data_IF_885369692930
#
_entry.id   IF_885369692930
#
_cell.length_a   1.000
_cell.length_b   1.000
_cell.length_c   1.000
_cell.angle_alpha   90.00
_cell.angle_beta   90.00
_cell.angle_gamma   90.00
#
_symmetry.space_group_name_H-M   'P 1'
#
loop_
_entity.id
_entity.type
_entity.pdbx_description
1 polymer ?
#
# COMPACT_ATOMS: atom_id res chain seq x y z
N UNK A 1 3.40 -0.15 -29.29
CA UNK A 1 4.49 -0.36 -28.04
C UNK A 1 3.52 -1.36 -27.28
N UNK A 2 3.84 -2.28 -26.92
CA UNK A 2 2.88 -3.57 -26.22
C UNK A 2 2.54 -3.21 -24.98
N UNK A 3 1.01 -3.01 -24.43
CA UNK A 3 1.35 -3.07 -22.82
C UNK A 3 1.58 -4.83 -22.64
N UNK A 4 2.14 -5.38 -23.09
CA UNK A 4 1.76 -6.96 -23.37
C UNK A 4 1.97 -7.49 -22.30
N UNK A 5 2.50 -7.05 -20.98
CA UNK A 5 2.67 -7.59 -19.64
C UNK A 5 1.72 -7.43 -18.30
N UNK A 6 0.79 -6.39 -18.45
CA UNK A 6 -0.31 -5.75 -17.65
C UNK A 6 -1.45 -6.59 -18.36
N UNK A 7 -2.52 -7.08 -17.48
CA UNK A 7 -3.56 -7.23 -17.26
C UNK A 7 -4.68 -6.27 -17.15
N UNK A 8 -5.15 -5.89 -18.21
CA UNK A 8 -6.04 -4.82 -18.49
C UNK A 8 -7.42 -4.81 -17.95
N UNK A 9 -7.49 -3.66 -16.86
CA UNK A 9 -8.98 -4.20 -16.20
C UNK A 9 -9.54 -2.74 -16.11
N UNK A 10 -10.83 -2.09 -16.85
CA UNK A 10 -11.54 -1.24 -16.84
C UNK A 10 -10.48 0.05 -16.89
N UNK A 11 -9.05 -0.32 -17.66
CA UNK A 11 -8.61 1.24 -18.11
C UNK A 11 -7.36 1.04 -16.99
N UNK A 12 -7.13 -0.05 -16.16
CA UNK A 12 -6.32 -0.33 -14.82
C UNK A 12 -5.10 -1.19 -15.14
N UNK A 13 -4.28 -0.75 -15.39
CA UNK A 13 -2.80 -1.83 -15.52
C UNK A 13 -2.74 -2.94 -14.49
N UNK A 14 -3.08 -4.34 -14.28
CA UNK A 14 -2.61 -4.99 -13.49
C UNK A 14 -1.33 -5.73 -13.73
N UNK A 15 -0.98 -6.19 -12.71
CA UNK A 15 0.23 -7.14 -12.55
C UNK A 15 -0.69 -8.54 -12.96
N UNK A 16 0.05 -9.26 -14.17
CA UNK A 16 -0.80 -10.78 -14.55
C UNK A 16 -0.52 -11.56 -13.70
N UNK A 17 0.13 -11.77 -12.83
CA UNK A 17 1.08 -13.00 -11.87
C UNK A 17 -0.05 -12.81 -10.64
N UNK A 18 -0.57 -11.91 -10.40
CA UNK A 18 -1.65 -11.71 -9.11
C UNK A 18 -2.85 -11.46 -9.20
N UNK A 19 -2.89 -11.20 -10.42
CA UNK A 19 -4.48 -10.92 -10.73
C UNK A 19 -5.02 -11.70 -11.70
N UNK A 20 -6.76 -12.10 -11.89
CA UNK A 20 -7.59 -12.64 -12.69
C UNK A 20 -8.57 -12.09 -12.99
N UNK A 21 -9.36 -11.96 -13.67
CA UNK A 21 -10.73 -11.77 -14.18
C UNK A 21 -11.46 -12.48 -12.64
N UNK A 22 -10.92 -13.55 -12.70
CA UNK A 22 -12.00 -13.84 -11.25
C UNK A 22 -11.70 -13.57 -10.27
N UNK A 23 -10.31 -13.31 -9.86
CA UNK A 23 -9.92 -12.51 -8.63
C UNK A 23 -10.61 -11.00 -8.52
N UNK A 24 -10.72 -10.69 -9.73
CA UNK A 24 -11.06 -9.37 -9.46
C UNK A 24 -12.67 -8.77 -9.75
N UNK A 25 -13.17 -9.97 -10.33
CA UNK A 25 -14.88 -10.32 -9.84
C UNK A 25 -15.42 -10.77 -8.37
N UNK A 26 -14.80 -11.43 -7.51
CA UNK A 26 -14.46 -11.74 -6.31
C UNK A 26 -13.92 -10.19 -5.49
N UNK A 27 -13.61 -9.90 -6.01
CA UNK A 27 -13.73 -8.04 -5.00
C UNK A 27 -14.38 -7.46 -5.40
N UNK A 28 -15.09 -7.07 -6.61
CA UNK A 28 -16.01 -6.49 -7.18
C UNK A 28 -17.33 -6.91 -6.48
N UNK A 29 -17.54 -8.27 -6.03
CA UNK A 29 -18.53 -8.87 -5.38
C UNK A 29 -18.73 -9.24 -3.31
N UNK A 30 -16.99 -8.49 -3.49
CA UNK A 30 -16.73 -9.00 -1.85
C UNK A 30 -17.83 -8.20 -1.33
N UNK A 31 -18.78 -8.80 -0.23
CA UNK A 31 -19.30 -8.55 0.86
C UNK A 31 -18.74 -8.04 2.06
N UNK A 32 -18.73 -6.44 2.29
CA UNK A 32 -17.74 -5.73 3.24
C UNK A 32 -18.50 -5.74 4.46
N UNK A 33 -17.98 -5.97 5.66
CA UNK A 33 -18.74 -5.94 6.66
C UNK A 33 -18.36 -4.26 7.53
N UNK A 34 -19.50 -3.91 8.46
CA UNK A 34 -18.88 -2.83 9.11
C UNK A 34 -17.79 -2.58 9.99
N UNK A 35 -17.36 -3.39 10.51
CA UNK A 35 -16.41 -3.83 10.99
C UNK A 35 -14.72 -3.43 10.69
N UNK A 36 -14.86 -3.78 9.37
CA UNK A 36 -13.44 -3.96 8.38
C UNK A 36 -13.01 -2.73 8.13
N UNK A 37 -11.65 -3.00 8.04
CA UNK A 37 -10.30 -1.72 8.10
C UNK A 37 -10.05 -2.13 6.87
N UNK A 38 -9.68 -0.86 5.84
CA UNK A 38 -9.06 -0.85 4.79
C UNK A 38 -7.80 -0.45 4.83
N UNK A 39 -6.52 -0.96 4.32
CA UNK A 39 -5.49 0.15 4.52
C UNK A 39 -5.07 0.41 3.12
N UNK A 40 -5.66 1.52 2.43
CA UNK A 40 -5.18 1.86 0.89
C UNK A 40 -4.08 2.44 0.53
N UNK A 41 -3.10 2.20 -0.20
CA UNK A 41 -2.46 2.48 -0.91
C UNK A 41 -2.29 2.30 -2.54
N UNK A 42 -1.71 4.07 -2.91
CA UNK A 42 -0.76 3.50 -3.73
C UNK A 42 0.35 2.48 -4.15
N UNK A 43 0.79 1.79 -4.82
CA UNK A 43 1.84 0.75 -5.02
C UNK A 43 2.95 1.41 -4.53
N UNK A 44 3.92 1.17 -3.26
CA UNK A 44 5.55 1.40 -2.76
C UNK A 44 4.80 2.73 -2.03
N UNK A 45 3.78 2.49 -1.32
CA UNK A 45 3.66 3.79 -0.30
C UNK A 45 3.34 3.10 1.04
N UNK A 46 3.78 1.96 1.50
CA UNK A 46 3.90 1.51 2.62
C UNK A 46 3.10 0.74 3.24
N UNK A 47 2.27 0.10 2.05
CA UNK A 47 1.50 -1.19 2.30
C UNK A 47 2.36 -2.30 3.66
N UNK A 48 3.30 -2.56 2.79
CA UNK A 48 3.66 -3.93 4.20
C UNK A 48 3.71 -2.83 5.45
N UNK A 49 4.49 -2.34 5.55
CA UNK A 49 4.09 -1.18 7.06
C UNK A 49 3.03 -0.80 7.58
N UNK A 50 1.67 -0.92 6.65
CA UNK A 50 0.32 -1.32 7.13
C UNK A 50 -0.11 -2.56 7.49
N UNK A 51 0.75 -3.66 7.14
CA UNK A 51 0.30 -4.92 7.09
C UNK A 51 0.93 -5.54 8.55
N UNK A 52 1.92 -4.65 9.32
CA UNK A 52 2.62 -4.99 10.80
C UNK A 52 1.70 -4.07 10.97
N UNK A 53 1.32 -2.86 11.50
CA UNK A 53 0.40 -1.87 12.22
C UNK A 53 -0.64 -1.95 12.30
N UNK A 54 -1.39 -2.69 11.51
CA UNK A 54 -2.87 -2.62 11.61
C UNK A 54 -3.29 -4.00 12.36
N UNK A 55 -3.06 -5.29 12.40
CA UNK A 55 -2.89 -6.34 13.27
C UNK A 55 -3.09 -6.20 14.33
N UNK A 56 -1.35 -5.27 14.62
CA UNK A 56 -1.45 -4.90 16.07
C UNK A 56 -2.24 -3.74 16.98
N UNK A 57 -2.74 -2.98 15.61
CA UNK A 57 -3.96 -2.30 16.48
C UNK A 57 -5.05 -2.75 16.79
N UNK A 58 -5.31 -3.42 15.42
CA UNK A 58 -6.64 -3.89 15.77
C UNK A 58 -7.10 -5.36 17.20
N UNK A 59 -5.65 -5.67 17.35
CA UNK A 59 -5.30 -6.65 18.41
C UNK A 59 -4.61 -6.49 20.23
N UNK A 60 -4.78 -5.03 19.98
CA UNK A 60 -3.87 -4.14 21.17
C UNK A 60 -2.86 -4.40 21.23
N UNK A 61 -1.88 -5.04 20.57
CA UNK A 61 -0.26 -4.90 21.08
C UNK A 61 0.01 -6.47 21.07
N UNK A 62 -0.87 -7.64 20.19
CA UNK A 62 -0.68 -8.81 20.40
C UNK A 62 0.62 -9.10 19.14
N UNK A 63 1.25 -9.32 19.42
CA UNK A 63 2.51 -9.43 18.47
C UNK A 63 2.31 -10.55 17.77
N UNK A 64 1.44 -12.21 18.92
CA UNK A 64 1.59 -13.51 17.87
C UNK A 64 1.25 -13.14 16.24
N UNK A 65 0.27 -12.55 15.65
CA UNK A 65 0.29 -12.61 14.36
C UNK A 65 1.73 -12.02 13.71
N UNK A 66 2.33 -10.89 14.24
CA UNK A 66 3.35 -10.24 13.33
C UNK A 66 4.55 -11.37 13.63
N UNK A 67 4.84 -12.42 14.44
CA UNK A 67 5.75 -13.27 14.37
C UNK A 67 5.43 -14.50 14.07
N UNK A 68 4.31 -15.10 13.49
CA UNK A 68 3.74 -16.61 13.28
C UNK A 68 3.43 -16.20 11.67
N UNK A 69 2.86 -15.41 11.29
CA UNK A 69 2.19 -15.53 10.26
C UNK A 69 2.64 -14.19 9.34
N UNK A 70 2.94 -14.65 7.61
CA UNK A 70 3.57 -13.61 6.96
C UNK A 70 2.39 -12.58 6.85
N UNK A 71 2.88 -11.73 6.41
CA UNK A 71 2.06 -10.26 6.21
C UNK A 71 1.22 -9.96 5.64
N UNK A 72 1.25 -11.13 3.97
CA UNK A 72 0.04 -11.03 3.05
C UNK A 72 -0.76 -12.10 3.52
N UNK A 73 -0.85 -13.05 4.32
CA UNK A 73 -1.85 -14.02 5.05
C UNK A 73 -2.72 -13.43 5.86
N UNK A 74 -1.88 -12.33 7.38
CA UNK A 74 -2.60 -11.61 7.87
C UNK A 74 -3.48 -10.55 7.45
N UNK A 75 -3.12 -9.68 6.64
CA UNK A 75 -3.41 -8.75 6.32
C UNK A 75 -3.35 -8.63 4.67
N UNK A 76 -4.63 -9.61 3.90
CA UNK A 76 -4.42 -9.91 2.73
C UNK A 76 -4.59 -8.91 1.68
N UNK A 77 -4.67 -8.65 0.56
CA UNK A 77 -4.80 -7.70 -0.96
C UNK A 77 -7.03 -8.37 -0.78
N UNK A 78 -7.13 -7.68 -0.90
CA UNK A 78 -8.60 -8.16 -1.60
C UNK A 78 -8.63 -8.55 -2.91
N UNK A 79 -8.09 -7.55 -3.55
CA UNK A 79 -7.67 -8.22 -5.15
C UNK A 79 -7.03 -9.65 -6.01
N UNK A 80 -6.08 -9.83 -4.93
CA UNK A 80 -4.93 -10.68 -5.19
C UNK A 80 -5.69 -12.20 -5.32
N UNK A 81 -5.28 -12.92 -6.39
CA UNK A 81 -5.82 -14.30 -6.34
C UNK A 81 -5.61 -15.69 -5.92
N UNK A 82 -4.39 -15.20 -5.33
CA UNK A 82 -4.12 -16.10 -4.22
C UNK A 82 -4.63 -16.13 -2.54
N UNK A 83 -5.43 -14.89 -2.66
CA UNK A 83 -5.47 -14.49 -0.93
C UNK A 83 -6.96 -14.94 -0.84
N UNK A 84 -8.05 -15.16 -1.83
CA UNK A 84 -9.59 -15.12 -1.53
C UNK A 84 -9.74 -16.23 -0.28
N UNK A 85 -9.13 -17.39 -0.32
CA UNK A 85 -9.74 -18.03 0.27
C UNK A 85 -9.10 -17.36 2.27
N UNK A 86 -7.82 -17.08 2.14
CA UNK A 86 -7.48 -16.07 3.11
C UNK A 86 -8.25 -14.85 3.84
N UNK A 87 -8.73 -14.06 2.71
CA UNK A 87 -9.89 -12.91 3.00
C UNK A 87 -11.11 -13.71 3.58
N UNK A 88 -11.50 -15.02 3.22
CA UNK A 88 -12.99 -15.45 3.25
C UNK A 88 -13.13 -16.30 4.62
N UNK A 89 -11.30 -16.64 5.63
CA UNK A 89 -11.76 -16.68 6.88
C UNK A 89 -10.74 -16.06 7.56
N UNK A 90 -10.34 -14.55 7.43
CA UNK A 90 -10.19 -14.23 8.40
C UNK A 90 -11.33 -13.54 9.21
N UNK A 91 -10.93 -13.70 10.73
CA UNK A 91 -12.13 -13.34 11.89
C UNK A 91 -11.97 -11.69 11.83
N UNK A 92 -13.81 -11.35 12.30
CA UNK A 92 -14.01 -9.73 12.24
C UNK A 92 -13.57 -9.35 13.44
N UNK A 93 -12.80 -8.29 14.02
CA UNK A 93 -12.64 -6.98 12.45
C UNK A 93 -11.81 -7.53 11.58
N UNK A 94 -11.73 -7.76 10.31
CA UNK A 94 -11.11 -7.58 9.10
C UNK A 94 -10.44 -6.73 8.56
N UNK A 95 -9.06 -6.96 8.79
CA UNK A 95 -7.88 -6.23 8.30
C UNK A 95 -7.56 -6.50 6.49
N UNK A 96 -7.63 -5.54 6.18
CA UNK A 96 -7.66 -5.56 4.65
C UNK A 96 -6.56 -4.68 3.93
N UNK A 97 -5.86 -5.06 2.84
CA UNK A 97 -5.27 -4.21 1.76
C UNK A 97 -5.80 -3.76 0.84
N UNK A 98 -5.22 -2.95 -0.23
CA UNK A 98 -6.28 -2.40 -1.22
C UNK A 98 -4.95 -1.82 -2.23
N UNK A 99 -5.03 -1.61 -3.40
CA UNK A 99 -4.37 -0.77 -4.08
C UNK A 99 -5.33 -0.26 -5.34
N UNK A 100 -6.54 -0.33 -5.20
CA UNK A 100 -7.64 -0.21 -5.70
C UNK A 100 -8.06 1.58 -5.72
N UNK A 101 -8.20 2.18 -6.80
CA UNK A 101 -8.96 3.45 -7.26
C UNK A 101 -10.41 3.02 -6.26
N UNK A 102 -10.52 4.59 -5.72
CA UNK A 102 -11.87 4.11 -4.93
C UNK A 102 -13.36 3.25 -5.81
N UNK A 103 -13.49 4.18 -7.33
CA UNK A 103 -14.08 3.39 -8.06
C UNK A 103 -14.27 1.95 -8.00
N UNK A 104 -13.34 1.15 -8.00
CA UNK A 104 -12.81 -0.27 -7.92
C UNK A 104 -13.57 -1.20 -6.89
N UNK A 105 -13.60 -0.03 -5.46
CA UNK A 105 -14.05 -1.01 -4.19
C UNK A 105 -15.57 -1.60 -4.50
N UNK A 106 -15.48 -3.05 -3.77
CA UNK A 106 -16.97 -3.24 -4.25
C UNK A 106 -18.23 -2.40 -3.60
N UNK A 107 -19.03 -2.14 -4.12
CA UNK A 107 -20.11 -1.59 -4.13
C UNK A 107 -21.09 -1.73 -2.47
N UNK A 108 -20.66 -2.92 -1.31
CA UNK A 108 -21.01 -3.28 0.31
C UNK A 108 -20.69 -2.12 0.80
N UNK A 109 -19.12 -1.84 -0.02
CA UNK A 109 -18.37 -0.76 0.95
C UNK A 109 -19.23 0.60 0.91
N UNK A 110 -19.88 1.00 -0.16
CA UNK A 110 -20.33 2.62 -0.25
C UNK A 110 -21.40 2.46 0.90
N UNK A 111 -22.11 1.48 1.15
CA UNK A 111 -23.23 1.13 1.97
C UNK A 111 -22.77 0.78 3.84
N UNK A 112 -21.55 0.57 3.96
CA UNK A 112 -21.01 0.08 5.09
C UNK A 112 -20.32 1.02 5.95
N UNK A 113 -20.40 0.75 6.92
CA UNK A 113 -19.87 1.36 7.64
C UNK A 113 -17.81 1.55 8.10
N UNK A 114 -17.23 0.72 7.50
CA UNK A 114 -16.26 0.14 7.41
C UNK A 114 -15.26 1.14 7.15
N UNK A 115 -14.13 1.01 7.64
CA UNK A 115 -13.05 2.46 7.61
C UNK A 115 -11.89 2.26 7.03
N UNK A 116 -11.34 3.01 6.68
CA UNK A 116 -9.94 3.44 5.52
C UNK A 116 -8.87 4.24 6.32
N UNK A 117 -7.26 3.57 6.43
CA UNK A 117 -6.48 4.00 6.61
C UNK A 117 -5.92 4.19 5.10
N UNK A 118 -5.70 5.93 4.53
CA UNK A 118 -5.11 5.84 3.20
C UNK A 118 -3.72 6.91 3.65
N UNK A 119 -2.46 5.41 3.15
CA UNK A 119 -0.88 6.09 3.25
C UNK A 119 -0.79 7.30 1.95
N UNK A 120 -0.41 8.03 2.36
CA UNK A 120 0.28 9.00 1.01
C UNK A 120 1.38 8.79 0.92
N UNK A 121 2.16 9.33 0.03
CA UNK A 121 3.61 8.80 -0.27
C UNK A 121 4.42 10.25 -1.12
N UNK A 122 5.42 10.56 -0.85
CA UNK A 122 6.03 11.53 -1.93
C UNK A 122 6.05 10.74 -3.53
N UNK A 123 5.68 11.07 -4.27
CA UNK A 123 5.47 10.76 -5.59
C UNK A 123 6.82 10.18 -6.14
N UNK A 124 8.27 11.05 -5.80
CA UNK A 124 9.65 11.17 -6.25
C UNK A 124 10.02 9.88 -5.20
N UNK A 125 10.04 8.92 -4.19
CA UNK A 125 10.28 8.08 -3.43
C UNK A 125 9.33 6.95 -4.26
N UNK A 126 8.37 7.16 -4.38
CA UNK A 126 7.02 6.03 -5.04
C UNK A 126 8.01 5.59 -6.17
N UNK A 127 7.76 6.53 -7.06
CA UNK A 127 8.94 6.20 -8.28
C UNK A 127 10.20 5.26 -8.44
N UNK A 128 11.41 5.89 -7.98
CA UNK A 128 12.40 5.33 -6.80
C UNK A 128 12.01 3.63 -6.71
N UNK A 129 11.01 3.68 -5.44
CA UNK A 129 10.89 2.42 -4.66
C UNK A 129 10.34 1.37 -5.77
N UNK A 130 9.21 1.91 -6.58
CA UNK A 130 9.07 1.52 -7.64
C UNK A 130 9.60 0.49 -9.24
N UNK A 131 10.89 1.98 -9.16
CA UNK A 131 11.79 1.21 -10.12
C UNK A 131 12.44 0.29 -9.44
N UNK A 132 13.14 -0.18 -8.21
CA UNK A 132 13.64 -1.04 -7.86
C UNK A 132 13.00 -2.53 -7.73
N UNK A 133 11.36 -1.99 -7.28
CA UNK A 133 10.92 -3.23 -6.82
C UNK A 133 10.37 -4.33 -8.53
N UNK A 134 10.55 -2.88 -9.78
CA UNK A 134 10.27 -4.00 -11.26
C UNK A 134 11.69 -4.46 -11.45
N UNK A 135 12.82 -3.87 -10.89
CA UNK A 135 13.86 -5.01 -11.19
C UNK A 135 14.18 -6.33 -10.25
N UNK A 136 13.46 -6.17 -9.04
CA UNK A 136 13.34 -8.08 -8.43
C UNK A 136 12.41 -9.06 -8.13
N UNK A 137 10.81 -7.71 -8.96
CA UNK A 137 9.79 -8.77 -9.58
C UNK A 137 9.98 -9.45 -10.58
N UNK A 138 10.06 -10.63 -10.68
CA UNK A 138 10.46 -11.05 -12.12
C UNK A 138 8.91 -11.45 -12.82
N UNK A 139 7.38 -11.18 -12.32
CA UNK A 139 6.65 -11.57 -13.06
C UNK A 139 5.95 -9.65 -13.69
N UNK A 140 7.11 -8.86 -13.65
CA UNK A 140 7.15 -7.28 -13.93
C UNK A 140 7.71 -7.47 -15.32
N UNK A 141 7.32 -6.28 -16.02
CA UNK A 141 8.39 -5.62 -17.14
C UNK A 141 9.82 -4.85 -16.68
N UNK A 142 10.97 -5.03 -16.56
CA UNK A 142 12.08 -4.44 -16.85
C UNK A 142 11.36 -2.85 -16.67
N UNK A 143 12.44 -2.50 -15.94
CA UNK A 143 11.83 -1.06 -15.76
C UNK A 143 12.95 -0.29 -17.06
N UNK A 144 13.66 -0.51 -17.06
CA UNK A 144 14.96 0.03 -18.24
C UNK A 144 15.71 0.91 -17.64
N UNK A 145 15.81 2.05 -17.73
CA UNK A 145 16.41 3.02 -17.15
C UNK A 145 16.09 4.00 -16.60
N UNK A 146 16.21 4.72 -15.16
CA UNK A 146 15.33 5.63 -14.50
C UNK A 146 14.51 5.91 -15.01
N UNK A 147 15.26 7.11 -15.80
CA UNK A 147 14.35 8.29 -16.95
C UNK A 147 13.22 7.35 -18.03
N UNK A 148 13.28 6.60 -18.53
CA UNK A 148 12.48 6.15 -19.46
C UNK A 148 11.27 5.29 -18.21
N UNK A 149 11.42 4.83 -16.94
CA UNK A 149 10.78 4.78 -15.81
C UNK A 149 9.96 5.82 -15.48
N UNK A 150 10.43 7.07 -15.27
CA UNK A 150 9.93 7.91 -14.57
C UNK A 150 9.02 8.50 -15.88
N UNK A 151 9.11 8.51 -17.33
CA UNK A 151 8.23 9.01 -18.38
C UNK A 151 6.98 7.91 -18.10
N UNK A 152 7.05 6.62 -17.95
CA UNK A 152 6.45 5.52 -17.69
C UNK A 152 4.99 5.61 -16.55
N UNK A 153 5.94 6.38 -15.65
CA UNK A 153 5.26 6.69 -14.50
C UNK A 153 4.06 7.78 -14.30
N UNK A 154 4.84 9.01 -14.80
CA UNK A 154 3.95 10.46 -15.58
C UNK A 154 2.72 10.14 -16.12
N UNK A 155 3.13 9.44 -17.24
CA UNK A 155 1.90 8.56 -18.35
C UNK A 155 0.97 7.40 -17.32
N UNK A 156 1.52 7.06 -16.40
CA UNK A 156 0.71 5.83 -15.64
C UNK A 156 0.77 4.77 -16.66
N UNK A 157 1.66 4.55 -17.05
CA UNK A 157 2.02 3.10 -17.65
C UNK A 157 2.62 2.33 -17.10
N UNK A 158 2.63 2.53 -15.68
CA UNK A 158 2.58 1.77 -14.92
C UNK A 158 1.55 0.92 -13.54
N UNK A 159 2.14 0.00 -12.76
CA UNK A 159 0.52 -0.86 -12.03
C UNK A 159 -0.33 0.48 -11.23
N UNK A 160 -1.74 -0.10 -11.20
CA UNK A 160 -2.42 0.65 -11.06
C UNK A 160 -2.34 2.81 -11.29
N UNK A 161 -2.03 2.53 -13.27
CA UNK A 161 -2.34 3.47 -13.31
C UNK A 161 -1.62 4.85 -12.72
N UNK A 162 -2.32 6.09 -13.02
CA UNK A 162 -1.41 7.30 -12.27
C UNK A 162 -1.72 7.45 -10.92
N UNK A 163 -0.89 7.74 -10.36
CA UNK A 163 -0.84 8.22 -9.04
C UNK A 163 -1.85 9.31 -9.12
N UNK A 164 -1.35 10.36 -9.61
CA UNK A 164 -2.74 11.81 -8.99
C UNK A 164 -3.80 11.28 -9.28
N UNK A 165 -4.58 9.76 -10.27
CA UNK A 165 -5.68 9.80 -10.59
C UNK A 165 -6.16 8.88 -9.51
N UNK A 166 -5.82 8.28 -8.65
CA UNK A 166 -5.79 7.15 -7.49
C UNK A 166 -5.87 7.91 -6.38
N UNK A 167 -4.93 8.88 -6.05
CA UNK A 167 -4.98 9.97 -5.00
C UNK A 167 -6.66 10.86 -4.57
N UNK A 168 -6.78 11.18 -5.99
CA UNK A 168 -7.71 12.27 -6.52
C UNK A 168 -9.20 11.33 -6.12
N UNK A 169 -8.76 9.93 -6.89
CA UNK A 169 -10.37 8.79 -6.76
C UNK A 169 -10.92 8.87 -4.98
N UNK A 170 -9.97 8.89 -4.16
CA UNK A 170 -10.23 8.75 -2.72
C UNK A 170 -10.41 10.11 -2.33
N UNK A 171 -9.90 11.14 -2.31
CA UNK A 171 -10.18 12.48 -2.34
C UNK A 171 -11.24 13.03 -2.41
N UNK A 172 -12.09 12.48 -3.03
CA UNK A 172 -12.97 13.08 -3.70
C UNK A 172 -14.38 11.84 -3.57
N UNK A 173 -13.87 11.13 -2.49
CA UNK A 173 -14.77 9.77 -1.94
C UNK A 173 -15.61 10.59 -1.16
N UNK A 174 -15.53 11.14 -0.53
CA UNK A 174 -16.62 12.33 0.49
C UNK A 174 -17.06 11.13 1.90
N UNK A 175 -16.50 10.18 2.30
CA UNK A 175 -16.13 8.73 3.04
C UNK A 175 -16.19 9.83 4.53
N UNK A 176 -16.13 11.28 5.15
CA UNK A 176 -15.89 11.88 6.01
C UNK A 176 -15.04 11.49 6.99
N UNK A 177 -15.77 11.03 8.03
CA UNK A 177 -15.04 9.98 9.35
C UNK A 177 -14.89 8.43 9.58
N UNK A 178 -15.38 8.21 8.19
CA UNK A 178 -14.50 6.81 7.45
C UNK A 178 -13.58 6.83 7.10
N UNK A 179 -12.59 7.82 6.85
CA UNK A 179 -11.61 7.76 6.16
C UNK A 179 -9.96 8.44 7.25
N UNK A 180 -8.90 8.09 7.18
CA UNK A 180 -7.92 8.79 8.05
C UNK A 180 -6.88 8.82 6.38
N UNK A 181 -6.48 9.97 6.46
CA UNK A 181 -5.56 10.22 5.24
C UNK A 181 -4.01 10.37 6.43
N UNK A 182 -2.62 9.80 6.18
CA UNK A 182 -1.66 9.50 6.44
C UNK A 182 -0.82 9.83 5.69
N UNK A 183 0.38 10.21 6.31
CA UNK A 183 1.98 10.17 5.37
C UNK A 183 2.71 8.70 5.71
N UNK A 184 3.53 8.73 4.43
CA UNK A 184 4.65 7.48 4.64
C UNK A 184 5.79 8.29 5.33
N UNK A 185 5.91 9.82 5.57
CA UNK A 185 6.74 10.49 5.62
C UNK A 185 6.63 11.14 7.50
N UNK A 186 4.93 11.24 7.74
CA UNK A 186 4.52 11.48 9.31
C UNK A 186 5.25 10.16 10.08
N UNK A 187 4.84 8.82 9.07
CA UNK A 187 4.89 7.60 10.09
C UNK A 187 6.58 7.53 10.38
N UNK A 188 7.76 7.99 9.36
CA UNK A 188 8.81 7.78 9.39
C UNK A 188 9.32 8.85 10.69
N UNK A 189 8.82 9.99 11.07
CA UNK A 189 9.24 11.03 11.53
C UNK A 189 9.03 10.71 13.05
N UNK A 190 7.74 10.34 13.49
CA UNK A 190 6.90 10.04 14.67
C UNK A 190 5.98 9.03 14.62
N UNK A 191 6.55 7.91 14.51
CA UNK A 191 5.93 6.63 14.25
C UNK A 191 4.56 5.99 15.15
N UNK A 192 5.09 6.82 16.68
CA UNK A 192 4.75 6.98 17.55
C UNK A 192 2.99 7.38 18.03
N UNK A 193 3.07 9.09 17.51
CA UNK A 193 2.08 9.98 16.97
C UNK A 193 1.11 9.59 15.86
N UNK A 194 1.93 8.93 14.93
CA UNK A 194 1.11 8.25 13.92
C UNK A 194 0.21 7.17 14.39
N UNK A 195 0.47 5.99 15.02
CA UNK A 195 -0.42 4.87 16.00
C UNK A 195 -1.05 5.68 16.75
N UNK A 196 -1.15 6.83 17.43
CA UNK A 196 -2.19 6.95 18.26
C UNK A 196 -3.48 7.39 17.25
N UNK A 197 -2.99 8.27 16.30
CA UNK A 197 -3.57 8.35 15.73
C UNK A 197 -4.91 7.31 14.60
N UNK A 198 -4.05 6.27 14.60
CA UNK A 198 -4.48 5.37 13.67
C UNK A 198 -5.67 4.65 15.01
N UNK A 199 -4.87 4.51 15.97
CA UNK A 199 -5.90 3.89 17.27
C UNK A 199 -7.20 4.65 17.70
N UNK A 200 -7.08 6.03 17.26
CA UNK A 200 -8.05 6.79 17.40
C UNK A 200 -9.20 7.03 16.57
N UNK A 201 -8.52 6.89 15.76
CA UNK A 201 -9.85 6.43 14.21
C UNK A 201 -10.18 5.18 14.11
N UNK A 202 -10.03 3.99 14.73
CA UNK A 202 -10.07 2.96 14.67
C UNK A 202 -10.92 2.76 16.29
N UNK A 203 -10.83 3.68 17.08
CA UNK A 203 -11.82 3.45 18.39
C UNK A 203 -11.06 2.43 19.08
N UNK A 204 -9.49 2.00 19.16
CA UNK A 204 -8.99 1.22 20.14
C UNK A 204 -8.16 1.63 21.27
N UNK A 205 -8.43 3.50 21.37
CA UNK A 205 -7.75 3.84 23.11
C UNK A 205 -6.31 3.43 23.09
N UNK A 206 -5.57 2.80 22.37
CA UNK A 206 -4.60 2.45 22.82
C UNK A 206 -3.91 3.17 23.80
N UNK A 207 -3.07 2.38 25.02
CA UNK A 207 -2.21 2.70 26.40
C UNK A 207 -0.93 3.21 25.39
N UNK A 208 -0.35 4.05 26.08
CA UNK A 208 1.58 4.54 26.00
C UNK A 208 2.49 3.80 25.49
N UNK A 209 2.13 2.50 26.63
CA UNK A 209 2.92 1.69 26.53
C UNK A 209 2.79 0.18 25.40
N UNK A 210 1.40 0.32 24.99
CA UNK A 210 1.10 -0.50 23.84
C UNK A 210 1.53 0.06 22.56
N UNK A 211 1.40 1.81 22.49
CA UNK A 211 1.66 2.31 21.24
C UNK A 211 3.12 2.22 21.26
N UNK A 212 4.28 2.56 22.25
CA UNK A 212 5.77 1.62 22.38
C UNK A 212 5.79 0.70 21.48
N UNK A 213 5.21 -0.54 22.41
CA UNK A 213 5.05 -1.65 21.81
C UNK A 213 5.15 -1.94 20.21
N UNK A 214 3.91 -1.39 19.60
CA UNK A 214 3.91 -1.18 18.36
C UNK A 214 5.26 -0.27 17.94
N UNK A 215 5.28 0.66 17.62
CA UNK A 215 6.14 1.89 17.40
C UNK A 215 7.44 0.57 17.23
N UNK A 216 8.43 -0.38 18.25
CA UNK A 216 9.28 -0.74 18.28
C UNK A 216 9.35 -1.91 17.36
N UNK A 217 8.50 -2.72 17.35
CA UNK A 217 7.92 -3.85 16.63
C UNK A 217 7.93 -3.75 15.02
N UNK A 218 7.32 -2.44 14.95
CA UNK A 218 6.73 -1.65 13.29
C UNK A 218 8.27 -1.11 12.84
N UNK A 219 8.96 -0.98 13.60
CA UNK A 219 10.33 -0.26 13.12
C UNK A 219 10.93 -0.67 11.93
N UNK A 220 12.04 -0.25 11.14
CA UNK A 220 12.32 -0.39 9.99
C UNK A 220 13.69 -1.46 10.28
N UNK A 221 14.04 -1.53 11.13
CA UNK A 221 15.47 -2.68 11.69
C UNK A 221 14.84 -4.14 12.36
N UNK A 222 13.48 -3.57 13.04
CA UNK A 222 12.47 -5.42 13.41
C UNK A 222 11.75 -5.96 12.24
N UNK A 223 11.48 -5.21 11.32
CA UNK A 223 10.81 -5.32 9.88
C UNK A 223 11.49 -6.21 9.13
N UNK A 224 12.94 -5.34 9.29
CA UNK A 224 13.93 -5.89 8.24
C UNK A 224 14.27 -7.11 8.32
N UNK A 225 14.56 -7.44 9.88
CA UNK A 225 15.37 -8.67 10.76
C UNK A 225 14.14 -9.86 10.48
N UNK A 226 12.47 -9.56 10.52
CA UNK A 226 11.90 -10.57 10.35
C UNK A 226 11.29 -11.22 9.37
N UNK A 227 11.25 -12.62 9.25
CA UNK A 227 11.05 -13.16 7.41
C UNK A 227 9.18 -12.98 7.72
N UNK A 228 8.48 -12.88 8.66
CA UNK A 228 7.02 -12.90 8.21
C UNK A 228 6.80 -11.26 7.62
N UNK A 229 7.56 -10.14 7.89
CA UNK A 229 7.70 -9.23 7.47
C UNK A 229 8.28 -8.53 6.21
N UNK A 230 9.50 -9.41 5.48
CA UNK A 230 10.54 -8.64 4.77
C UNK A 230 10.77 -8.96 3.32
N UNK A 231 9.42 -10.19 3.15
CA UNK A 231 9.33 -11.00 2.08
C UNK A 231 10.01 -12.12 1.50
N UNK A 232 10.98 -12.24 2.29
CA UNK A 232 12.16 -13.20 2.06
C UNK A 232 11.91 -14.47 2.26
N UNK A 233 10.35 -15.09 2.23
CA UNK A 233 9.53 -16.30 2.09
C UNK A 233 9.18 -16.49 1.06
N UNK A 234 9.19 -15.03 0.30
CA UNK A 234 8.63 -15.47 -1.75
C UNK A 234 9.96 -15.95 -2.07
N UNK A 235 9.31 -17.27 -2.74
CA UNK A 235 10.39 -17.85 -3.44
C UNK A 235 11.03 -16.86 -4.05
N UNK A 236 12.33 -17.17 -5.13
CA UNK A 236 13.31 -16.47 -5.84
C UNK A 236 13.24 -16.39 -7.20
N UNK A 237 12.06 -17.43 -8.13
CA UNK A 237 11.38 -17.79 -8.93
C UNK A 237 10.26 -16.47 -8.93
N UNK A 238 9.83 -15.61 -7.96
CA UNK A 238 8.82 -14.57 -7.88
C UNK A 238 9.24 -12.68 -8.02
N UNK A 239 10.48 -13.33 -7.22
CA UNK A 239 10.77 -12.13 -5.98
C UNK A 239 12.66 -12.32 -5.90
N UNK A 240 13.46 -11.77 -6.89
CA UNK A 240 14.68 -11.64 -6.79
C UNK A 240 15.74 -11.00 -5.89
N UNK A 241 15.35 -11.10 -4.70
CA UNK A 241 16.28 -10.55 -3.52
C UNK A 241 17.59 -9.79 -4.06
N UNK A 242 18.59 -10.77 -4.58
CA UNK A 242 19.84 -10.70 -5.08
C UNK A 242 19.80 -8.92 -5.93
N UNK A 243 18.97 -9.08 -6.73
CA UNK A 243 18.57 -8.05 -7.66
C UNK A 243 19.03 -6.42 -6.43
N UNK A 244 17.32 -7.08 -5.75
CA UNK A 244 17.76 -5.47 -4.87
C UNK A 244 16.41 -6.22 -3.59
N UNK A 245 16.63 -5.35 -2.49
CA UNK A 245 16.42 -5.71 -0.91
C UNK A 245 14.83 -5.14 -1.27
N UNK A 246 13.72 -6.21 -0.58
CA UNK A 246 12.20 -5.54 -0.73
C UNK A 246 12.07 -4.06 0.18
N UNK A 247 13.09 -4.05 1.53
CA UNK A 247 12.93 -2.67 2.66
C UNK A 247 14.63 -2.67 2.32
N UNK A 248 14.98 -2.05 1.63
CA UNK A 248 15.92 -1.08 1.33
C UNK A 248 16.69 0.36 2.10
N UNK A 249 15.79 0.86 2.86
CA UNK A 249 16.34 1.90 3.20
C UNK A 249 15.27 2.69 4.41
N UNK A 250 16.08 3.03 5.61
CA UNK A 250 14.76 3.07 6.39
C UNK A 250 14.00 4.77 6.63
N UNK A 251 15.32 5.51 5.65
CA UNK A 251 14.82 6.90 5.02
C UNK A 251 14.45 7.06 4.23
N UNK A 252 13.35 7.52 3.66
CA UNK A 252 12.83 8.25 2.34
C UNK A 252 14.14 9.31 1.62
N UNK A 253 15.07 9.28 0.88
CA UNK A 253 15.66 10.25 0.50
C UNK A 253 15.73 9.47 -1.20
N UNK A 254 15.06 10.92 -1.74
CA UNK A 254 15.16 11.24 -3.14
C UNK A 254 15.91 12.12 -4.14
N UNK A 255 17.53 12.11 -3.43
CA UNK A 255 18.38 12.94 -4.10
C UNK A 255 18.61 13.16 -5.43
N UNK A 256 17.83 11.94 -6.06
CA UNK A 256 18.05 11.98 -7.52
C UNK A 256 16.76 12.37 -8.62
N UNK A 257 15.75 12.69 -8.33
CA UNK A 257 15.06 13.09 -8.84
C UNK A 257 14.54 14.72 -8.35
N UNK A 258 15.49 15.53 -7.92
CA UNK A 258 15.67 17.09 -7.86
C UNK A 258 15.37 17.76 -9.40
N UNK A 259 16.09 16.75 -10.69
CA UNK A 259 16.09 17.33 -11.33
C UNK A 259 14.92 17.53 -12.39
N UNK A 260 13.76 16.43 -11.60
CA UNK A 260 12.45 16.71 -12.19
C UNK A 260 11.56 17.32 -11.45
N UNK A 261 11.93 18.15 -10.37
CA UNK A 261 10.99 18.87 -9.34
C UNK A 261 10.04 19.33 -10.41
N UNK A 262 10.21 20.70 -11.20
CA UNK A 262 9.46 21.28 -12.42
C UNK A 262 8.63 20.14 -13.27
N UNK A 263 8.68 19.57 -13.09
CA UNK A 263 7.86 18.05 -14.27
C UNK A 263 6.51 18.02 -13.69
N UNK A 264 6.74 17.93 -11.68
CA UNK A 264 5.51 17.50 -10.77
C UNK A 264 4.79 19.15 -10.69
N UNK A 265 5.44 20.25 -10.86
CA UNK A 265 4.61 21.02 -10.80
C UNK A 265 3.44 21.18 -12.18
N UNK A 266 3.85 20.70 -13.21
CA UNK A 266 2.59 20.76 -14.42
C UNK A 266 1.88 20.06 -14.44
N UNK A 267 2.02 18.70 -13.57
CA UNK A 267 0.98 18.10 -13.94
C UNK A 267 0.07 18.04 -12.37
N UNK A 268 -0.60 19.16 -11.75
CA UNK A 268 -1.01 19.78 -11.53
C UNK A 268 -2.02 21.00 -12.00
N UNK A 269 -2.52 21.33 -13.28
CA UNK A 269 -3.50 22.09 -13.96
C UNK A 269 -3.17 23.82 -13.29
N UNK A 270 -1.68 24.00 -13.14
CA UNK A 270 -1.53 25.45 -13.04
C UNK A 270 -1.85 26.08 -11.97
N UNK A 271 -2.23 25.36 -10.80
CA UNK A 271 -2.33 25.88 -9.39
C UNK A 271 -0.90 24.69 -8.36
N UNK A 272 -0.20 25.69 -8.53
CA UNK A 272 0.82 24.98 -7.68
C UNK A 272 0.54 24.94 -5.92
N UNK A 273 -0.27 24.10 -5.40
CA UNK A 273 -0.48 23.31 -4.25
C UNK A 273 0.76 22.83 -3.88
N UNK A 274 1.59 23.09 -3.09
CA UNK A 274 2.71 22.32 -2.35
C UNK A 274 1.86 22.15 -1.21
N UNK A 275 1.26 20.62 -1.05
CA UNK A 275 1.21 19.63 0.08
C UNK A 275 1.54 19.45 0.83
N UNK A 276 2.96 20.22 0.63
CA UNK A 276 4.33 19.26 1.52
C UNK A 276 4.94 20.91 2.07
N UNK A 277 4.35 21.74 3.14
CA UNK A 277 4.83 22.41 3.92
C UNK A 277 5.49 21.49 5.54
#
# INVERSE_FOLDING_TARGET
MSWAKYLQYRGLPLPPGAHTEQSLEYAQNFSVEDTDVFAVTYPKSGTVWMQEILPLVLNEGDLTPILTIPNWDRVPWLEEKRLQEVVDQLPSPRGLVTHFPYQFMPPSFKTSSAKVIYVMRNPKDIIVSSYYFHQMATFLEDPGTLDKFIDKFLQGRVLFGKWTNHLKSWKRAELGDRILFITYEEMIQDLPSALRRISDFLGKNLSDEVIRKIADNCSFKSMQANAMSNLSLIPKEYMDTEKSQFLRKDQGTCWWVSKYSTMFSLCNGGQTVWLWN
#
